data_IF_861063696206
#
_entry.id   IF_861063696206
#
_cell.length_a   1.000
_cell.length_b   1.000
_cell.length_c   1.000
_cell.angle_alpha   90.00
_cell.angle_beta   90.00
_cell.angle_gamma   90.00
#
_symmetry.space_group_name_H-M   'P 1'
#
loop_
_entity.id
_entity.type
_entity.pdbx_description
1 polymer ?
#
# COMPACT_ATOMS: atom_id res chain seq x y z
N UNK A 1 -4.76 9.03 16.77
CA UNK A 1 -4.72 7.93 16.17
C UNK A 1 -3.42 6.56 16.59
N UNK A 2 -4.24 5.48 16.52
CA UNK A 2 -3.15 4.23 17.01
C UNK A 2 -2.36 3.63 15.81
N UNK A 3 -0.94 4.28 15.86
CA UNK A 3 -0.22 4.27 14.78
C UNK A 3 0.32 2.30 14.96
N UNK A 4 -0.34 1.47 15.49
CA UNK A 4 0.40 0.24 15.16
C UNK A 4 1.67 -0.26 14.06
N UNK A 5 2.36 -0.76 13.79
CA UNK A 5 2.97 -1.38 13.29
C UNK A 5 2.55 -2.71 12.12
N UNK A 6 2.28 -2.75 11.06
CA UNK A 6 1.84 -3.61 9.79
C UNK A 6 2.04 -4.99 10.46
N UNK A 7 1.31 -5.64 10.69
CA UNK A 7 1.61 -7.83 10.94
C UNK A 7 2.77 -8.06 9.98
N UNK A 8 3.08 -9.27 10.14
CA UNK A 8 3.19 -9.72 9.18
C UNK A 8 2.75 -10.50 8.15
N UNK A 9 1.43 -10.88 8.75
CA UNK A 9 0.73 -11.29 7.77
C UNK A 9 -0.26 -10.47 6.73
N UNK A 10 -0.36 -9.25 7.16
CA UNK A 10 -1.18 -7.94 6.74
C UNK A 10 0.10 -7.89 5.49
N UNK A 11 1.76 -8.04 5.54
CA UNK A 11 2.43 -7.07 4.74
C UNK A 11 2.75 -8.22 3.93
N UNK A 12 2.42 -9.83 3.83
CA UNK A 12 2.46 -10.68 2.93
C UNK A 12 1.11 -10.99 2.27
N UNK A 13 -0.16 -10.11 2.23
CA UNK A 13 -1.40 -10.30 1.75
C UNK A 13 -0.97 -8.32 0.61
N UNK A 14 -0.08 -7.35 1.38
CA UNK A 14 -0.04 -6.53 0.52
C UNK A 14 0.86 -6.66 -0.87
N UNK A 15 1.89 -7.63 -0.49
CA UNK A 15 2.78 -7.85 -1.49
C UNK A 15 2.15 -8.86 -2.51
N UNK A 16 1.47 -9.71 -2.17
CA UNK A 16 0.70 -10.41 -3.01
C UNK A 16 -0.20 -9.68 -3.79
N UNK A 17 -1.12 -8.71 -3.44
CA UNK A 17 -1.79 -7.39 -3.91
C UNK A 17 -1.13 -6.29 -5.01
N UNK A 18 0.16 -6.28 -4.72
CA UNK A 18 0.88 -5.64 -5.38
C UNK A 18 0.81 -5.24 -6.84
N UNK A 19 0.90 -6.33 -7.37
CA UNK A 19 0.05 -6.12 -8.95
C UNK A 19 -0.80 -5.09 -9.11
N UNK A 20 -1.95 -5.63 -8.37
CA UNK A 20 -3.50 -5.17 -8.60
C UNK A 20 -3.14 -3.84 -7.94
N UNK A 21 -2.93 -3.51 -6.94
CA UNK A 21 -2.65 -1.79 -6.10
C UNK A 21 -2.02 -1.19 -7.20
N UNK A 22 -0.66 -1.46 -8.04
CA UNK A 22 -0.46 -0.51 -8.90
C UNK A 22 -1.63 -0.48 -10.13
N UNK A 23 -2.17 -1.15 -10.12
CA UNK A 23 -3.68 -0.58 -10.70
C UNK A 23 -4.67 0.96 -10.31
N UNK A 24 -4.41 0.47 -8.85
CA UNK A 24 -4.97 1.53 -8.10
C UNK A 24 -4.41 2.88 -8.63
N UNK A 25 -3.00 2.70 -8.62
CA UNK A 25 -2.27 4.14 -8.98
C UNK A 25 -2.55 4.43 -10.30
N UNK A 26 -2.75 3.92 -11.28
CA UNK A 26 -3.30 4.16 -12.41
C UNK A 26 -4.75 4.47 -13.01
N UNK A 27 -5.69 4.11 -11.65
CA UNK A 27 -7.07 4.16 -11.85
C UNK A 27 -7.36 5.83 -11.05
N UNK A 28 -7.90 6.72 -11.92
CA UNK A 28 -8.12 8.15 -10.66
C UNK A 28 -9.38 8.32 -10.07
N UNK A 29 -10.41 7.14 -9.89
CA UNK A 29 -11.35 6.94 -8.79
C UNK A 29 -10.26 6.11 -7.59
N UNK A 30 -9.51 5.53 -7.86
CA UNK A 30 -8.76 4.52 -7.05
C UNK A 30 -7.60 5.35 -6.19
N UNK A 31 -6.67 5.86 -7.21
CA UNK A 31 -5.54 6.32 -6.50
C UNK A 31 -5.38 7.39 -5.52
N UNK A 32 -6.24 7.79 -4.95
CA UNK A 32 -6.53 8.89 -3.62
C UNK A 32 -6.36 7.35 -2.42
N UNK A 33 -6.08 6.48 -2.61
CA UNK A 33 -6.37 5.10 -1.56
C UNK A 33 -4.89 4.79 -1.59
N UNK A 34 -4.75 4.44 -2.31
CA UNK A 34 -2.93 4.38 -2.58
C UNK A 34 -2.18 5.39 -2.29
N UNK A 35 -2.58 6.00 -2.74
CA UNK A 35 -1.47 7.70 -2.51
C UNK A 35 -1.82 8.56 -0.98
N UNK A 36 -2.61 8.12 -0.24
CA UNK A 36 -3.05 8.72 0.94
C UNK A 36 -1.52 8.51 1.98
N UNK A 37 -1.28 9.31 3.25
CA UNK A 37 -0.32 9.20 3.73
C UNK A 37 0.11 7.67 4.64
N UNK A 38 -1.38 7.42 4.81
CA UNK A 38 -1.04 6.55 5.79
C UNK A 38 -0.92 5.28 4.96
N UNK A 39 -1.81 4.94 3.46
CA UNK A 39 -1.12 3.93 2.66
C UNK A 39 0.03 4.01 2.29
N UNK A 40 0.75 4.76 2.25
CA UNK A 40 2.41 5.18 1.58
C UNK A 40 3.05 4.22 2.93
N UNK A 41 2.69 4.72 4.17
CA UNK A 41 3.55 4.49 5.31
C UNK A 41 3.33 2.95 5.52
N UNK A 42 2.35 2.46 5.11
CA UNK A 42 1.77 0.95 5.37
C UNK A 42 3.06 0.04 4.30
N UNK A 43 3.20 0.53 2.97
CA UNK A 43 3.89 0.30 2.21
C UNK A 43 4.70 0.11 2.16
N UNK A 44 5.27 1.37 2.61
CA UNK A 44 7.03 1.20 2.88
C UNK A 44 7.32 0.46 4.36
N UNK A 45 6.40 0.57 5.10
CA UNK A 45 6.62 -0.92 6.47
C UNK A 45 6.99 -1.61 5.63
N UNK A 46 6.13 -2.30 4.89
CA UNK A 46 5.89 -4.14 4.28
C UNK A 46 7.19 -4.08 3.54
N UNK A 47 7.75 -2.67 3.01
CA UNK A 47 8.71 -3.02 1.79
C UNK A 47 7.50 -3.41 0.25
N UNK A 48 6.58 -2.50 0.29
CA UNK A 48 6.24 -2.50 -1.13
C UNK A 48 5.79 -1.13 -1.78
N UNK A 49 6.43 -0.46 -1.51
CA UNK A 49 6.51 1.16 -2.05
C UNK A 49 5.74 1.41 -3.24
N UNK A 50 4.49 2.24 -2.86
CA UNK A 50 3.56 2.44 -4.40
C UNK A 50 4.58 3.51 -5.59
N UNK A 51 5.54 3.96 -5.38
CA UNK A 51 6.12 4.65 -6.31
C UNK A 51 6.71 3.67 -7.40
N UNK A 52 7.07 2.68 -6.98
CA UNK A 52 7.86 1.40 -7.98
C UNK A 52 6.56 1.12 -9.05
N UNK A 53 5.73 1.68 -8.96
CA UNK A 53 4.64 1.35 -9.72
C UNK A 53 3.99 2.14 -10.76
#
# INVERSE_FOLDING_TARGET
MSSNSPTAVCCKKLKEQSPCLCQFVKNPNLQRLVNSPNAKKVADACGCPFSTC
#
